data_IF_169860382864
#
_entry.id   IF_169860382864
#
_cell.length_a   1.000
_cell.length_b   1.000
_cell.length_c   1.000
_cell.angle_alpha   90.00
_cell.angle_beta   90.00
_cell.angle_gamma   90.00
#
_symmetry.space_group_name_H-M   'P 1'
#
loop_
_entity.id
_entity.type
_entity.pdbx_description
1 polymer ?
#
# COMPACT_ATOMS: atom_id res chain seq x y z
N UNK A 1 -17.29 6.88 -0.92
CA UNK A 1 -15.93 6.73 -0.77
C UNK A 1 -15.28 7.01 -1.90
N UNK A 2 -14.34 8.40 -1.77
CA UNK A 2 -13.42 8.66 -3.00
C UNK A 2 -12.19 8.20 -3.18
N UNK A 3 -12.00 7.29 -3.95
CA UNK A 3 -10.14 7.08 -4.09
C UNK A 3 -9.21 7.85 -3.30
N UNK A 4 -9.55 9.15 -2.91
CA UNK A 4 -8.82 10.20 -2.46
C UNK A 4 -9.09 10.15 -0.85
N UNK A 5 -10.45 10.12 -0.24
CA UNK A 5 -11.29 9.81 0.94
C UNK A 5 -10.33 8.30 1.33
N UNK A 6 -10.26 7.23 0.46
CA UNK A 6 -9.73 6.52 0.61
C UNK A 6 -8.77 5.90 1.18
N UNK A 7 -7.66 6.74 0.18
CA UNK A 7 -6.63 6.98 0.88
C UNK A 7 -5.54 7.48 1.94
N UNK A 8 -6.82 8.52 2.25
CA UNK A 8 -6.19 9.37 3.09
C UNK A 8 -6.85 8.44 4.70
N UNK A 9 -8.07 7.94 4.25
CA UNK A 9 -7.84 6.72 5.82
C UNK A 9 -7.56 5.69 5.68
N UNK A 10 -6.51 4.99 4.99
CA UNK A 10 -5.90 4.09 4.72
C UNK A 10 -4.29 4.72 5.81
N UNK A 11 -4.34 5.66 5.00
CA UNK A 11 -2.67 6.02 5.65
C UNK A 11 -2.76 6.72 7.26
N UNK A 12 -3.78 7.17 7.60
CA UNK A 12 -3.65 7.43 8.64
C UNK A 12 -3.82 6.19 9.71
N UNK A 13 -4.68 5.12 9.47
CA UNK A 13 -4.33 3.93 9.90
C UNK A 13 -3.33 3.44 9.99
N UNK A 14 -1.81 3.47 9.30
CA UNK A 14 -0.74 3.02 9.21
C UNK A 14 0.17 3.89 10.20
N UNK A 15 -0.10 4.87 9.62
CA UNK A 15 0.93 5.99 10.59
C UNK A 15 -0.01 5.80 12.31
N UNK A 16 -1.37 5.49 12.62
CA UNK A 16 -1.62 5.15 13.65
C UNK A 16 -1.25 3.80 14.59
N UNK A 17 -0.87 2.96 13.55
CA UNK A 17 0.00 1.57 13.50
C UNK A 17 1.15 1.18 13.88
N UNK A 18 1.78 3.24 14.03
CA UNK A 18 3.25 3.01 14.21
C UNK A 18 4.20 2.83 13.04
N UNK A 19 3.73 2.90 11.55
CA UNK A 19 4.45 2.05 10.54
C UNK A 19 5.00 3.58 10.00
N UNK A 20 6.21 3.84 10.09
CA UNK A 20 6.50 5.23 9.91
C UNK A 20 7.19 5.42 8.23
N UNK A 21 7.48 3.91 7.82
CA UNK A 21 8.01 3.97 6.53
C UNK A 21 6.94 4.30 5.40
N UNK A 22 7.30 5.71 5.02
CA UNK A 22 6.31 6.21 4.35
C UNK A 22 6.10 5.59 2.82
N UNK A 23 7.50 5.30 2.30
CA UNK A 23 7.59 4.47 1.24
C UNK A 23 6.46 3.01 1.15
N UNK A 24 6.63 2.58 1.91
CA UNK A 24 5.79 1.46 2.28
C UNK A 24 4.19 1.20 2.63
N UNK A 25 4.09 2.57 3.21
CA UNK A 25 2.43 2.92 3.71
C UNK A 25 1.90 3.19 2.34
N UNK A 26 2.41 4.14 1.30
CA UNK A 26 2.17 4.61 0.03
C UNK A 26 1.57 3.14 -0.77
N UNK A 27 2.88 2.22 -0.83
CA UNK A 27 2.79 0.70 -1.65
C UNK A 27 1.44 0.07 -1.24
N UNK A 28 1.35 -0.40 0.19
CA UNK A 28 -0.06 -0.76 0.70
C UNK A 28 -1.09 0.01 0.54
N UNK A 29 -0.86 1.23 0.40
CA UNK A 29 -2.32 2.02 0.00
C UNK A 29 -2.62 2.01 -1.31
N UNK A 30 -1.73 1.57 -2.12
CA UNK A 30 -2.01 1.04 -4.00
C UNK A 30 -2.97 -0.11 -3.65
N UNK A 31 -2.27 -0.90 -3.01
CA UNK A 31 -2.92 -2.00 -2.75
C UNK A 31 -3.95 -2.06 -2.64
N UNK A 32 -4.21 -1.69 -1.69
CA UNK A 32 -5.71 -1.62 -0.68
C UNK A 32 -6.76 -0.88 -1.56
N UNK A 33 -5.87 0.38 -2.28
CA UNK A 33 -7.24 1.08 -3.27
C UNK A 33 -7.57 0.14 -4.44
N UNK A 34 -6.19 -0.89 -5.27
CA UNK A 34 -6.64 -0.99 -6.03
C UNK A 34 -7.57 -3.19 -5.82
N UNK A 35 -6.98 -3.74 -4.71
CA UNK A 35 -8.05 -4.23 -4.63
C UNK A 35 -9.80 -4.21 -4.12
N UNK A 36 -9.89 -2.80 -3.69
CA UNK A 36 -11.45 -1.66 -3.37
C UNK A 36 -12.03 -1.71 -4.74
N UNK A 37 -11.36 -0.83 -5.42
CA UNK A 37 -11.48 0.18 -6.47
C UNK A 37 -11.86 -0.60 -7.42
N UNK A 38 -10.68 -1.34 -7.94
CA UNK A 38 -10.04 -2.16 -9.35
C UNK A 38 -10.39 -3.47 -9.34
N UNK A 39 -11.15 -4.03 -8.11
CA UNK A 39 -10.93 -5.58 -8.04
C UNK A 39 -9.84 -6.78 -8.46
N UNK A 40 -9.02 -6.26 -8.52
CA UNK A 40 -7.74 -6.65 -8.74
C UNK A 40 -7.15 -7.51 -7.61
N UNK A 41 -7.52 -9.37 -7.54
CA UNK A 41 -6.74 -10.02 -6.25
C UNK A 41 -5.52 -9.83 -6.35
N UNK A 42 -4.86 -9.46 -5.33
CA UNK A 42 -3.92 -9.51 -4.77
C UNK A 42 -3.17 -10.64 -4.60
N UNK A 43 -2.19 -11.31 -5.70
CA UNK A 43 -1.97 -12.79 -5.50
C UNK A 43 -0.51 -12.62 -4.82
N UNK A 44 -0.02 -13.94 -4.31
CA UNK A 44 1.04 -14.16 -2.86
C UNK A 44 2.42 -13.47 -3.97
N UNK A 45 2.59 -13.65 -5.19
CA UNK A 45 3.65 -13.24 -6.51
C UNK A 45 3.62 -11.71 -6.35
N UNK A 46 2.70 -11.09 -6.32
CA UNK A 46 2.65 -9.38 -6.04
C UNK A 46 3.45 -8.97 -4.96
N UNK A 47 3.19 -9.59 -3.68
CA UNK A 47 3.73 -9.40 -2.35
C UNK A 47 5.06 -9.46 -2.39
N UNK A 48 5.76 -10.62 -3.40
CA UNK A 48 7.33 -10.92 -3.71
C UNK A 48 7.60 -9.59 -4.45
N UNK A 49 6.91 -9.37 -5.34
CA UNK A 49 7.56 -8.18 -6.42
C UNK A 49 7.47 -6.92 -5.23
N UNK A 50 6.22 -6.72 -4.26
CA UNK A 50 6.48 -5.83 -3.87
C UNK A 50 7.62 -5.78 -2.41
N UNK A 51 8.12 -6.67 -2.29
CA UNK A 51 9.29 -6.29 -1.35
C UNK A 51 10.56 -6.48 -1.82
N UNK A 52 10.65 -6.93 -3.26
CA UNK A 52 11.92 -6.53 -4.23
C UNK A 52 11.82 -5.21 -4.43
N UNK A 53 11.11 -4.59 -4.38
CA UNK A 53 10.98 -2.82 -4.88
C UNK A 53 11.53 -2.20 -3.97
N UNK A 54 10.67 -2.42 -2.39
CA UNK A 54 11.18 -1.66 -1.44
C UNK A 54 12.16 -2.08 -1.17
N UNK A 55 13.13 -3.07 -1.24
CA UNK A 55 14.86 -3.81 -0.83
C UNK A 55 15.17 -2.72 -1.89
N UNK A 56 14.79 -2.67 -3.40
CA UNK A 56 16.08 -2.19 -4.56
C UNK A 56 16.03 -0.91 -4.10
N UNK A 57 14.79 0.22 -3.33
CA UNK A 57 14.82 0.83 -3.29
C UNK A 57 15.50 2.05 -2.59
N UNK A 58 15.89 1.57 -1.75
CA UNK A 58 17.03 1.95 -0.64
C UNK A 58 18.80 2.13 -0.96
N UNK A 59 19.05 2.55 -2.69
CA UNK A 59 20.42 2.05 -3.02
C UNK A 59 20.45 3.71 -3.71
#
# INVERSE_FOLDING_TARGET
MTRTEFRADIYKIYVASGMQDHVLIQEYVKIAEAFTFDQKDFQPSDQKALMEKVSNGNT
#
